data_IF_335483284074
#
_entry.id   IF_335483284074
#
_cell.length_a   1.000
_cell.length_b   1.000
_cell.length_c   1.000
_cell.angle_alpha   90.00
_cell.angle_beta   90.00
_cell.angle_gamma   90.00
#
_symmetry.space_group_name_H-M   'P 1'
#
loop_
_entity.id
_entity.type
_entity.pdbx_description
1 polymer ?
#
# COMPACT_ATOMS: atom_id res chain seq x y z
N UNK A 1 -7.27 -1.08 1.54
CA UNK A 1 -7.68 -2.03 0.63
C UNK A 1 -6.69 -2.12 -0.39
N UNK A 2 -7.13 -1.18 -1.22
CA UNK A 2 -5.67 -1.42 -2.24
C UNK A 2 -4.15 -1.69 -1.44
N UNK A 3 -3.80 -1.55 -0.81
CA UNK A 3 -2.69 -1.51 -0.37
C UNK A 3 -2.65 -3.08 0.11
N UNK A 4 -3.68 -3.73 0.54
CA UNK A 4 -3.34 -4.98 0.97
C UNK A 4 -3.67 -5.85 -0.34
N UNK A 5 -4.06 -5.75 -1.10
CA UNK A 5 -4.71 -6.29 -2.56
C UNK A 5 -2.49 -6.20 -3.02
N UNK A 6 -2.37 -5.38 -2.98
CA UNK A 6 -1.12 -5.22 -3.48
C UNK A 6 0.28 -5.76 -3.34
N UNK A 7 -0.11 -6.03 -1.66
CA UNK A 7 1.05 -6.85 -0.79
C UNK A 7 0.20 -8.31 -1.24
N UNK A 8 -0.85 -8.67 -1.22
CA UNK A 8 -1.44 -9.98 -1.46
C UNK A 8 -1.05 -10.67 -2.31
N UNK A 9 -1.14 -9.80 -3.91
CA UNK A 9 -0.62 -10.03 -4.88
C UNK A 9 0.53 -11.03 -5.29
N UNK A 10 2.01 -11.30 -4.44
CA UNK A 10 2.57 -11.81 -4.21
C UNK A 10 2.72 -13.04 -3.62
N UNK A 11 1.79 -13.81 -2.93
CA UNK A 11 0.95 -14.83 -2.26
C UNK A 11 -0.33 -15.72 -3.47
N UNK A 12 -0.41 -14.76 -4.28
CA UNK A 12 -1.50 -15.46 -4.79
C UNK A 12 -1.32 -16.42 -6.05
N UNK A 13 -2.29 -17.57 -6.77
CA UNK A 13 -1.84 -18.25 -7.83
C UNK A 13 -1.97 -17.63 -8.52
N UNK A 14 -1.08 -17.63 -9.74
CA UNK A 14 -1.17 -16.80 -11.28
C UNK A 14 -2.56 -17.17 -12.39
N UNK A 15 -3.04 -18.28 -11.78
CA UNK A 15 -4.47 -18.66 -12.50
C UNK A 15 -5.88 -17.38 -11.97
N UNK A 16 -5.27 -16.91 -10.49
CA UNK A 16 -6.65 -16.35 -9.92
C UNK A 16 -6.17 -14.87 -10.75
N UNK A 17 -4.79 -14.66 -10.48
CA UNK A 17 -4.67 -13.37 -11.42
C UNK A 17 -5.19 -12.89 -13.03
N UNK A 18 -5.06 -14.01 -13.90
CA UNK A 18 -5.49 -14.07 -15.04
C UNK A 18 -6.74 -14.12 -14.93
N UNK A 19 -7.79 -14.74 -14.12
CA UNK A 19 -9.16 -14.38 -14.14
C UNK A 19 -9.17 -13.09 -13.67
N UNK A 20 -8.58 -12.63 -13.09
CA UNK A 20 -8.70 -11.24 -12.77
C UNK A 20 -8.32 -10.26 -13.76
N UNK A 21 -8.27 -10.38 -15.10
CA UNK A 21 -7.36 -9.90 -16.03
C UNK A 21 -5.84 -9.01 -16.06
N UNK A 22 -5.43 -9.83 -15.33
CA UNK A 22 -3.83 -9.79 -15.01
C UNK A 22 -2.89 -10.94 -15.55
N UNK A 23 -2.15 -10.21 -16.34
CA UNK A 23 -0.62 -11.45 -16.97
C UNK A 23 0.10 -12.25 -16.22
N UNK A 24 0.37 -11.12 -15.28
CA UNK A 24 1.32 -11.71 -14.28
C UNK A 24 1.03 -10.81 -12.82
N UNK A 25 2.18 -11.11 -11.83
CA UNK A 25 2.26 -10.94 -10.59
C UNK A 25 2.69 -9.40 -10.47
N UNK A 26 3.85 -8.68 -11.35
CA UNK A 26 4.19 -7.17 -11.10
C UNK A 26 3.04 -6.68 -11.71
N UNK A 27 2.35 -7.54 -12.39
CA UNK A 27 1.45 -5.81 -13.42
C UNK A 27 0.20 -5.90 -12.05
N UNK A 28 -0.74 -7.20 -12.20
CA UNK A 28 -1.17 -7.06 -11.11
C UNK A 28 -0.89 -6.02 -9.28
N UNK A 29 0.41 -6.41 -9.14
CA UNK A 29 0.50 -5.51 -7.69
C UNK A 29 0.59 -3.90 -8.18
N UNK A 30 1.70 -3.59 -9.27
CA UNK A 30 2.04 -2.18 -9.97
C UNK A 30 0.13 -2.03 -9.98
N UNK A 31 -0.55 -2.50 -10.56
CA UNK A 31 -1.84 -2.05 -10.40
C UNK A 31 -2.57 -1.79 -9.21
N UNK A 32 -2.74 -2.53 -8.33
CA UNK A 32 -3.06 -2.11 -7.24
C UNK A 32 -2.26 -1.06 -6.53
N UNK A 33 -0.93 -1.00 -6.37
CA UNK A 33 -0.63 -0.45 -5.79
C UNK A 33 -0.54 1.32 -6.27
N UNK A 34 -0.45 1.51 -7.99
CA UNK A 34 -1.45 2.75 -8.12
C UNK A 34 -2.43 2.76 -7.62
N UNK A 35 -3.64 2.30 -7.77
CA UNK A 35 -4.75 2.83 -7.12
C UNK A 35 -4.93 3.05 -5.82
N UNK A 36 -3.74 2.54 -4.51
CA UNK A 36 -3.84 2.86 -3.11
C UNK A 36 -3.13 4.41 -3.17
N UNK A 37 -2.22 4.48 -3.93
CA UNK A 37 -1.22 6.26 -4.30
C UNK A 37 -2.56 7.39 -4.11
N UNK A 38 -3.42 6.56 -5.59
CA UNK A 38 -4.37 7.37 -6.35
C UNK A 38 -5.71 8.10 -5.15
N UNK A 39 -5.46 6.65 -4.06
CA UNK A 39 -6.89 6.68 -2.91
C UNK A 39 -6.28 7.44 -1.62
N UNK A 40 -4.87 7.33 -1.62
CA UNK A 40 -3.94 8.15 -0.73
C UNK A 40 -4.34 9.37 -0.93
N UNK A 41 -3.56 9.80 -2.51
CA UNK A 41 -3.60 11.37 -2.89
C UNK A 41 -4.82 12.52 -2.60
N UNK A 42 -5.76 11.62 -3.38
CA UNK A 42 -7.60 12.20 -3.23
C UNK A 42 -7.68 12.08 -1.50
N UNK A 43 -6.87 11.67 -1.02
CA UNK A 43 -7.45 11.61 0.95
C UNK A 43 -8.74 10.75 1.02
N UNK A 44 -9.08 10.10 -0.09
CA UNK A 44 -9.95 8.95 -0.26
C UNK A 44 -10.74 8.59 1.59
N UNK A 45 -9.40 7.76 2.28
CA UNK A 45 -9.45 7.05 3.64
C UNK A 45 -9.37 8.43 4.12
N UNK A 46 -10.01 8.12 5.44
CA UNK A 46 -10.52 9.26 6.93
C UNK A 46 -9.81 8.59 8.31
N UNK A 47 -10.13 6.91 8.25
CA UNK A 47 -9.46 6.20 9.16
C UNK A 47 -8.15 6.96 9.52
N UNK A 48 -7.39 7.49 10.15
CA UNK A 48 -5.92 7.45 10.79
C UNK A 48 -4.88 6.12 10.74
N UNK A 49 -5.96 5.32 11.53
CA UNK A 49 -5.49 3.27 11.93
C UNK A 49 -5.36 3.50 10.09
N UNK A 50 -6.79 3.30 9.43
CA UNK A 50 -6.48 2.92 8.24
C UNK A 50 -5.06 3.36 7.68
N UNK A 51 -4.74 4.53 6.97
CA UNK A 51 -3.65 5.56 6.56
C UNK A 51 -2.78 5.07 7.56
N UNK A 52 -2.46 4.99 8.42
CA UNK A 52 -1.25 4.09 9.13
C UNK A 52 -1.18 2.81 8.59
N UNK A 53 -2.03 1.52 8.75
CA UNK A 53 -1.68 0.54 8.26
C UNK A 53 -1.31 0.50 6.72
N UNK A 54 -1.50 1.22 6.03
CA UNK A 54 -1.72 1.61 4.46
C UNK A 54 -0.13 1.98 3.87
N UNK A 55 0.23 2.99 5.10
CA UNK A 55 1.64 3.54 4.70
C UNK A 55 2.69 3.13 5.23
N UNK A 56 2.17 1.75 6.12
CA UNK A 56 3.87 0.91 6.25
C UNK A 56 3.68 -0.42 4.87
N UNK A 57 2.11 -0.86 4.53
CA UNK A 57 2.42 -1.90 3.44
C UNK A 57 3.05 -0.83 2.51
N UNK A 58 2.26 -0.38 2.05
CA UNK A 58 3.37 1.02 0.95
C UNK A 58 4.56 1.01 1.00
N UNK A 59 5.09 1.43 2.27
CA UNK A 59 6.66 1.28 2.46
C UNK A 59 7.29 -0.27 1.88
N UNK A 60 6.70 -1.04 2.38
CA UNK A 60 7.60 -2.24 1.94
C UNK A 60 7.03 -3.08 0.53
N UNK A 61 5.89 -2.46 -0.44
CA UNK A 61 6.00 -2.60 -1.71
C UNK A 61 6.85 -2.01 -2.78
N UNK A 62 7.17 -0.48 -1.80
CA UNK A 62 7.54 0.58 -2.82
C UNK A 62 9.32 0.33 -3.24
N UNK A 63 9.93 -0.97 -2.59
CA UNK A 63 11.06 -1.14 -2.99
C UNK A 63 11.30 -1.95 -4.74
N UNK A 64 10.20 -2.23 -5.28
CA UNK A 64 9.84 -2.60 -6.77
C UNK A 64 9.92 -1.59 -7.65
N UNK A 65 9.69 -0.26 -7.46
CA UNK A 65 9.18 0.88 -7.98
C UNK A 65 9.68 2.32 -8.33
N UNK A 66 10.35 2.30 -9.08
CA UNK A 66 10.69 4.01 -9.44
C UNK A 66 9.95 4.92 -8.74
N UNK A 67 9.55 5.22 -7.69
CA UNK A 67 8.46 6.55 -7.26
C UNK A 67 9.44 8.05 -6.56
N UNK A 68 8.65 8.97 -7.06
CA UNK A 68 9.24 10.23 -5.64
C UNK A 68 8.81 9.42 -4.49
N UNK A 69 8.33 8.72 -3.74
CA UNK A 69 7.97 8.48 -2.36
C UNK A 69 8.15 7.24 -2.23
N UNK A 70 9.81 6.96 -1.52
CA UNK A 70 10.18 5.68 -1.24
C UNK A 70 10.21 4.92 0.06
N UNK A 71 10.67 4.16 0.47
CA UNK A 71 10.31 3.42 1.39
C UNK A 71 10.53 4.56 3.07
N UNK A 72 10.89 5.29 2.85
CA UNK A 72 11.43 6.53 4.21
C UNK A 72 10.30 7.62 4.32
N UNK A 73 9.68 7.92 2.75
CA UNK A 73 8.50 8.54 3.07
C UNK A 73 7.58 7.85 3.46
N UNK A 74 7.19 6.79 3.23
CA UNK A 74 5.90 5.95 3.54
C UNK A 74 6.20 5.54 5.39
N UNK A 75 7.44 5.31 5.36
CA UNK A 75 7.66 5.37 6.78
C UNK A 75 7.14 6.03 7.98
N UNK A 76 8.13 7.37 7.48
CA UNK A 76 8.06 8.64 8.48
C UNK A 76 6.45 9.09 8.37
N UNK A 77 5.87 8.82 7.44
CA UNK A 77 3.99 8.93 7.16
C UNK A 77 3.35 8.24 8.24
N UNK A 78 3.88 7.15 8.68
CA UNK A 78 3.40 5.85 9.36
C UNK A 78 3.51 6.49 10.78
N UNK A 79 5.00 6.92 11.14
CA UNK A 79 5.11 7.63 12.46
C UNK A 79 4.90 8.73 12.44
N UNK A 80 4.15 9.14 11.98
CA UNK A 80 3.68 10.79 11.79
C UNK A 80 1.92 10.09 12.58
N UNK A 81 1.16 9.29 11.55
CA UNK A 81 0.14 8.79 12.22
C UNK A 81 0.02 7.92 13.62
N UNK A 82 0.79 7.20 13.43
CA UNK A 82 0.77 6.49 15.19
C UNK A 82 1.21 7.31 16.15
N UNK A 83 2.09 8.71 16.32
CA UNK A 83 1.81 9.74 17.25
C UNK A 83 0.75 10.40 17.42
N UNK A 84 -0.02 10.89 16.29
CA UNK A 84 -1.40 11.47 16.03
C UNK A 84 -2.50 10.46 17.13
N UNK A 85 -1.86 9.19 16.68
CA UNK A 85 -2.89 8.16 17.71
C UNK A 85 -2.70 7.36 18.69
N UNK A 86 -1.50 8.30 19.61
CA UNK A 86 -0.63 7.79 20.40
C UNK A 86 -0.84 6.60 20.84
N UNK A 87 -0.45 5.71 19.88
CA UNK A 87 -0.54 4.24 20.17
C UNK A 87 1.02 3.77 20.64
N UNK A 88 2.16 4.64 20.52
CA UNK A 88 3.45 4.63 21.85
C UNK A 88 3.32 4.44 23.17
N UNK A 89 1.52 5.00 23.79
CA UNK A 89 1.53 4.49 25.33
C UNK A 89 0.78 3.51 25.57
N UNK A 90 0.19 2.42 24.27
CA UNK A 90 -0.09 0.82 24.65
C UNK A 90 0.51 0.15 24.79
#
# INVERSE_FOLDING_TARGET
MQTVLASATLYVPTDVLASCGYSNITEAQTAFFNKALLLHDFQCEKSQLCLLQGSLILGTTAFFYPIDRDVHYWFFNAVRLATKLELQKL
#
